data_IF_794534452275
#
_entry.id   IF_794534452275
#
_cell.length_a   1.000
_cell.length_b   1.000
_cell.length_c   1.000
_cell.angle_alpha   90.00
_cell.angle_beta   90.00
_cell.angle_gamma   90.00
#
_symmetry.space_group_name_H-M   'P 1'
#
loop_
_entity.id
_entity.type
_entity.pdbx_description
1 polymer ?
#
# COMPACT_ATOMS: atom_id res chain seq x y z
N UNK A 1 -2.02 -3.84 6.37
CA UNK A 1 -1.41 -4.04 5.40
C UNK A 1 -2.06 -3.96 4.46
N UNK A 2 -1.80 -3.49 2.97
CA UNK A 2 -2.09 -3.12 2.07
C UNK A 2 -1.06 -3.25 0.70
N UNK A 3 -1.84 -4.02 -0.47
CA UNK A 3 -0.83 -4.91 -1.27
C UNK A 3 -1.57 -3.44 -2.44
N UNK A 4 -0.77 -3.39 -3.47
CA UNK A 4 -0.14 -2.37 -5.08
C UNK A 4 -1.07 -3.17 -5.62
N UNK A 5 -1.59 -2.39 -6.69
CA UNK A 5 -2.46 -2.84 -8.15
C UNK A 5 -2.07 -3.56 -8.60
N UNK A 6 -3.01 -4.58 -9.08
CA UNK A 6 -2.56 -6.35 -9.67
C UNK A 6 -1.87 -6.89 -8.76
N UNK A 7 -1.90 -6.82 -7.30
CA UNK A 7 -1.02 -7.95 -6.61
C UNK A 7 -2.06 -8.43 -5.44
N UNK A 8 -1.96 -9.22 -4.72
CA UNK A 8 -2.79 -9.84 -3.65
C UNK A 8 -2.00 -9.81 -2.53
N UNK A 9 -2.52 -10.95 -1.12
CA UNK A 9 -2.21 -10.78 -0.33
C UNK A 9 -1.91 -12.46 0.09
N UNK A 10 -1.75 -13.61 -1.07
CA UNK A 10 -0.96 -14.81 -1.08
C UNK A 10 0.25 -14.43 -1.04
N UNK A 11 0.89 -15.79 -0.78
CA UNK A 11 2.42 -16.19 -0.76
C UNK A 11 3.34 -15.18 -1.06
N UNK A 12 3.78 -14.72 -2.06
CA UNK A 12 4.30 -13.46 -2.72
C UNK A 12 4.27 -12.20 -1.37
N UNK A 13 3.32 -11.88 -0.63
CA UNK A 13 2.86 -10.64 0.56
C UNK A 13 3.25 -10.91 2.00
N UNK A 14 3.67 -12.65 2.19
CA UNK A 14 3.56 -13.46 3.25
C UNK A 14 4.87 -13.35 4.18
N UNK A 15 6.00 -12.69 3.24
CA UNK A 15 7.14 -12.50 3.83
C UNK A 15 7.53 -11.60 5.21
N UNK A 16 6.98 -10.65 4.55
CA UNK A 16 6.79 -9.54 6.09
C UNK A 16 5.97 -9.55 7.29
N UNK A 17 4.49 -9.83 6.79
CA UNK A 17 3.69 -9.96 7.82
C UNK A 17 4.57 -11.22 8.63
N UNK A 18 4.86 -12.43 7.91
CA UNK A 18 5.30 -13.02 9.22
C UNK A 18 6.83 -12.61 9.79
N UNK A 19 7.14 -11.82 9.23
CA UNK A 19 8.52 -11.23 9.72
C UNK A 19 8.31 -9.96 10.99
N UNK A 20 6.83 -9.38 10.99
CA UNK A 20 6.34 -8.29 11.70
C UNK A 20 5.71 -9.15 12.63
N UNK A 21 4.73 -10.60 12.40
CA UNK A 21 4.67 -11.35 13.32
C UNK A 21 5.83 -11.84 14.50
N UNK A 22 6.64 -12.21 13.84
CA UNK A 22 8.06 -12.80 14.51
C UNK A 22 8.36 -12.14 15.71
N UNK A 23 8.21 -10.14 15.56
CA UNK A 23 8.77 -9.14 16.24
C UNK A 23 7.68 -8.69 16.68
N UNK A 24 6.18 -9.38 16.88
CA UNK A 24 5.12 -9.41 18.11
C UNK A 24 4.07 -8.17 17.60
N UNK A 25 4.41 -7.89 16.13
CA UNK A 25 3.10 -7.37 15.77
C UNK A 25 2.10 -8.06 15.20
N UNK A 26 0.31 -8.16 15.49
CA UNK A 26 -0.98 -8.66 15.35
C UNK A 26 -0.68 -7.87 13.53
N UNK A 27 -0.73 -9.15 12.45
CA UNK A 27 -0.50 -8.49 11.11
C UNK A 27 -1.90 -8.92 10.18
N UNK A 28 -2.56 -7.94 9.37
CA UNK A 28 -3.71 -8.21 8.58
C UNK A 28 -3.88 -7.27 7.75
N UNK A 29 -4.57 -8.61 6.78
CA UNK A 29 -4.55 -7.70 5.19
C UNK A 29 -5.61 -8.47 4.34
N UNK A 30 -6.15 -7.49 3.68
CA UNK A 30 -7.34 -7.75 2.69
C UNK A 30 -6.64 -7.60 1.01
N UNK A 31 -7.84 -8.50 0.16
CA UNK A 31 -7.44 -8.52 -1.16
C UNK A 31 -8.55 -7.14 -1.32
N UNK A 32 -7.65 -6.46 -2.19
CA UNK A 32 -8.82 -4.81 -2.72
C UNK A 32 -9.62 -5.48 -3.76
N UNK A 33 -10.44 -4.60 -3.98
CA UNK A 33 -11.98 -4.91 -4.98
C UNK A 33 -11.04 -5.51 -6.09
N UNK A 34 -11.67 -6.26 -7.20
CA UNK A 34 -10.90 -6.93 -8.52
C UNK A 34 -9.97 -7.22 -7.79
N UNK A 35 -9.30 -7.90 -7.17
CA UNK A 35 -7.78 -8.30 -6.94
C UNK A 35 -7.74 -9.60 -5.86
N UNK A 36 -6.93 -10.46 -5.98
CA UNK A 36 -6.50 -11.81 -5.47
C UNK A 36 -7.63 -12.56 -5.39
N UNK A 37 -8.41 -12.62 -4.35
CA UNK A 37 -9.91 -13.55 -4.31
C UNK A 37 -10.48 -12.74 -4.15
N UNK A 38 -10.90 -11.32 -3.64
CA UNK A 38 -11.84 -10.09 -4.00
C UNK A 38 -12.57 -10.24 -5.26
N UNK A 39 -14.15 -9.87 -4.76
CA UNK A 39 -14.77 -9.68 -5.99
C UNK A 39 -14.81 -8.58 -6.76
N UNK A 40 -15.51 -8.78 -8.05
CA UNK A 40 -15.29 -7.36 -9.06
C UNK A 40 -14.32 -8.13 -10.01
N UNK A 41 -14.51 -7.07 -11.07
CA UNK A 41 -13.97 -7.27 -11.99
C UNK A 41 -12.22 -7.24 -12.14
N UNK A 42 -11.38 -8.51 -12.96
CA UNK A 42 -9.57 -8.80 -12.19
C UNK A 42 -9.49 -6.91 -12.84
N UNK A 43 -8.83 -6.42 -12.08
CA UNK A 43 -8.28 -5.36 -11.88
C UNK A 43 -8.68 -4.11 -12.47
N UNK A 44 -9.96 -3.84 -12.25
CA UNK A 44 -10.89 -2.72 -12.40
C UNK A 44 -10.86 -2.07 -11.26
N UNK A 45 -10.56 -0.93 -10.90
CA UNK A 45 -10.86 -0.19 -9.69
C UNK A 45 -11.66 0.86 -9.95
N UNK A 46 -13.38 1.25 -10.18
CA UNK A 46 -13.42 1.95 -10.61
C UNK A 46 -13.75 3.56 -9.93
N UNK A 47 -13.34 3.38 -8.51
CA UNK A 47 -13.22 4.39 -7.47
C UNK A 47 -12.54 4.28 -6.77
N UNK A 48 -11.17 4.55 -6.15
CA UNK A 48 -10.00 4.52 -5.04
C UNK A 48 -10.45 4.83 -4.20
N UNK A 49 -11.74 5.80 -3.90
CA UNK A 49 -12.17 6.29 -2.55
C UNK A 49 -12.98 5.13 -1.72
N UNK A 50 -14.34 3.97 -3.15
CA UNK A 50 -14.51 3.24 -2.04
C UNK A 50 -13.40 1.97 -1.55
N UNK A 51 -12.29 1.84 -2.46
CA UNK A 51 -11.23 0.91 -2.24
C UNK A 51 -10.54 1.32 -0.45
N UNK A 52 -10.48 3.06 -0.37
CA UNK A 52 -10.05 3.47 0.50
C UNK A 52 -11.22 3.01 1.92
N UNK A 53 -12.34 3.29 1.65
CA UNK A 53 -13.49 3.04 2.29
C UNK A 53 -13.30 0.91 2.98
N UNK A 54 -13.35 0.83 2.08
CA UNK A 54 -13.34 -0.81 2.19
C UNK A 54 -11.96 -1.44 3.45
N UNK A 55 -11.24 -0.43 2.90
CA UNK A 55 -9.75 -0.69 3.85
C UNK A 55 -9.75 -0.16 5.21
N UNK A 56 -10.40 0.94 5.65
CA UNK A 56 -10.77 1.41 6.55
C UNK A 56 -12.16 0.86 7.65
N UNK A 57 -13.17 0.25 6.44
CA UNK A 57 -14.00 -0.59 6.99
C UNK A 57 -13.41 -2.15 7.90
N UNK A 58 -13.03 -2.28 7.06
CA UNK A 58 -12.08 -3.63 7.41
C UNK A 58 -11.09 -3.32 8.37
N UNK A 59 -10.23 -2.23 8.65
CA UNK A 59 -9.56 -2.44 9.95
C UNK A 59 -10.37 -1.96 10.84
N UNK A 60 -11.21 -1.05 10.86
CA UNK A 60 -12.02 -1.09 12.08
C UNK A 60 -12.72 -2.12 12.40
N UNK A 61 -13.23 -2.93 11.81
CA UNK A 61 -14.07 -4.56 11.94
C UNK A 61 -13.14 -5.25 13.11
N UNK A 62 -11.77 -5.66 12.33
CA UNK A 62 -10.92 -6.47 13.01
C UNK A 62 -10.47 -5.62 14.76
N UNK A 63 -10.41 -4.14 14.48
CA UNK A 63 -10.47 -3.32 16.11
C UNK A 63 -11.54 -3.46 16.77
N UNK A 64 -13.12 -3.36 16.09
CA UNK A 64 -13.75 -4.03 16.89
C UNK A 64 -14.28 -5.46 17.54
N UNK A 65 -13.20 -6.54 16.99
CA UNK A 65 -13.52 -7.48 17.79
C UNK A 65 -12.59 -8.24 18.75
N UNK A 66 -11.27 -7.16 18.94
CA UNK A 66 -10.57 -7.91 20.14
C UNK A 66 -10.20 -6.56 20.47
N UNK A 67 -10.60 -6.11 21.90
CA UNK A 67 -10.37 -5.55 22.74
C UNK A 67 -8.69 -4.99 22.92
N UNK A 68 -8.32 -6.03 22.83
CA UNK A 68 -6.67 -5.48 23.20
C UNK A 68 -6.63 -5.15 21.93
N UNK A 69 -6.88 -5.42 20.63
CA UNK A 69 -6.09 -4.40 19.83
C UNK A 69 -6.10 -3.10 19.52
N UNK A 70 -7.36 -2.43 20.06
CA UNK A 70 -7.63 -0.97 20.38
C UNK A 70 -7.01 0.26 20.92
N UNK A 71 -5.96 -1.24 21.83
CA UNK A 71 -4.73 0.24 22.88
C UNK A 71 -3.51 -0.34 22.20
N UNK A 72 -3.28 -1.11 20.80
CA UNK A 72 -1.73 -0.85 20.17
C UNK A 72 -1.82 0.41 18.98
N UNK A 73 -0.43 0.35 19.26
CA UNK A 73 0.27 1.31 18.31
C UNK A 73 0.14 0.66 16.40
N UNK A 74 -0.74 1.26 15.63
CA UNK A 74 -1.05 1.19 14.30
C UNK A 74 -0.02 1.45 13.50
N UNK A 75 0.28 0.52 12.38
CA UNK A 75 1.53 1.10 11.53
C UNK A 75 0.84 0.33 10.22
N UNK A 76 0.83 0.93 9.21
CA UNK A 76 0.12 0.31 7.58
C UNK A 76 1.99 0.45 6.52
N UNK A 77 1.56 -0.62 6.07
CA UNK A 77 2.92 -0.95 5.58
C UNK A 77 2.44 -1.66 3.96
N UNK A 78 3.39 -1.34 2.76
CA UNK A 78 3.58 -1.85 1.60
C UNK A 78 4.82 -2.50 1.76
N UNK A 79 4.52 -3.73 0.77
CA UNK A 79 5.60 -4.66 0.40
C UNK A 79 6.68 -4.78 -0.80
N UNK A 80 7.65 -6.05 -0.61
CA UNK A 80 8.84 -6.00 -1.17
C UNK A 80 9.26 -7.13 -2.48
N UNK A 81 10.30 -7.31 -3.20
CA UNK A 81 10.22 -7.77 -4.19
C UNK A 81 10.44 -8.98 -4.36
N UNK A 82 9.23 -9.48 -4.79
CA UNK A 82 8.53 -11.10 -5.11
C UNK A 82 7.19 -11.15 -6.49
N UNK A 83 7.00 -9.65 -6.83
CA UNK A 83 5.50 -9.95 -7.06
C UNK A 83 5.31 -10.81 -8.34
N UNK A 84 6.75 -10.80 -9.55
CA UNK A 84 6.85 -11.09 -10.51
C UNK A 84 6.49 -12.88 -10.38
N UNK A 85 6.59 -13.44 -9.13
CA UNK A 85 6.37 -14.84 -9.21
C UNK A 85 4.90 -15.42 -8.84
N UNK A 86 3.82 -14.34 -8.70
CA UNK A 86 2.53 -14.31 -8.13
C UNK A 86 1.73 -14.50 -9.56
N UNK A 87 1.16 -16.15 -9.15
CA UNK A 87 0.09 -16.35 -10.46
C UNK A 87 -0.77 -16.03 -10.69
N UNK A 88 -1.44 -14.77 -9.34
CA UNK A 88 -2.80 -13.90 -8.95
C UNK A 88 -2.47 -13.07 -9.92
N UNK A 89 -1.33 -12.36 -9.98
CA UNK A 89 -0.66 -11.19 -10.87
C UNK A 89 -1.29 -10.75 -12.10
N UNK A 90 -2.11 -9.27 -11.95
CA UNK A 90 -2.68 -8.91 -13.33
C UNK A 90 -1.63 -8.45 -14.44
N UNK A 91 -1.43 -8.76 -15.22
CA UNK A 91 -0.25 -8.36 -16.31
C UNK A 91 -0.73 -7.41 -17.49
N UNK A 92 -2.30 -7.56 -17.25
CA UNK A 92 -2.84 -6.63 -18.17
C UNK A 92 -2.53 -5.05 -18.30
N UNK A 93 -2.83 -4.59 -19.17
CA UNK A 93 -3.19 -2.71 -19.04
C UNK A 93 -4.08 -2.81 -18.00
N UNK A 94 -3.73 -1.70 -17.36
CA UNK A 94 -4.92 -1.10 -16.61
C UNK A 94 -6.34 -0.74 -17.58
N UNK A 95 -7.36 -1.01 -17.42
CA UNK A 95 -8.50 -0.19 -17.86
C UNK A 95 -8.57 1.37 -17.82
N UNK A 96 -8.83 1.89 -18.72
CA UNK A 96 -8.78 3.40 -18.94
C UNK A 96 -9.70 3.62 -17.57
N UNK A 97 -10.95 3.59 -16.80
CA UNK A 97 -11.22 4.08 -16.17
C UNK A 97 -10.60 3.99 -14.80
N UNK A 98 -9.98 3.25 -14.62
CA UNK A 98 -8.98 2.71 -13.73
C UNK A 98 -7.61 3.57 -13.99
N UNK A 99 -7.28 4.07 -14.65
CA UNK A 99 -6.59 5.16 -15.54
C UNK A 99 -6.65 6.11 -15.50
N UNK A 100 -8.01 6.62 -15.40
CA UNK A 100 -8.47 7.51 -14.89
C UNK A 100 -8.26 8.02 -12.87
N UNK A 101 -8.84 7.17 -12.63
CA UNK A 101 -8.62 7.27 -11.30
C UNK A 101 -7.34 7.05 -10.54
N UNK A 102 -6.73 6.07 -11.07
CA UNK A 102 -4.95 6.57 -10.58
C UNK A 102 -4.73 7.87 -10.66
N UNK A 103 -4.70 8.60 -11.90
CA UNK A 103 -4.59 10.05 -12.09
C UNK A 103 -5.22 11.20 -11.14
N UNK A 104 -6.39 10.65 -11.22
CA UNK A 104 -7.45 11.73 -9.92
C UNK A 104 -6.43 11.52 -8.84
N UNK A 105 -6.22 10.67 -7.94
CA UNK A 105 -5.96 10.32 -6.74
C UNK A 105 -4.46 10.43 -6.78
N UNK A 106 -3.41 10.15 -7.96
CA UNK A 106 -2.17 11.02 -7.71
C UNK A 106 -2.32 12.21 -7.84
N UNK A 107 -2.93 13.14 -8.55
CA UNK A 107 -2.98 14.75 -8.08
C UNK A 107 -3.50 15.01 -6.88
N UNK A 108 -4.30 14.29 -6.95
CA UNK A 108 -4.79 14.47 -5.12
C UNK A 108 -4.31 14.48 -3.79
N UNK A 109 -3.52 13.23 -3.76
CA UNK A 109 -1.98 13.27 -2.86
C UNK A 109 -1.34 14.07 -3.33
N UNK A 110 -0.95 14.33 -4.29
CA UNK A 110 0.92 15.31 -4.54
C UNK A 110 0.22 16.19 -3.69
N UNK A 111 -0.50 17.25 -4.38
CA UNK A 111 -1.62 18.28 -3.52
C UNK A 111 -1.41 18.63 -1.80
N UNK A 112 -1.42 17.01 -1.15
CA UNK A 112 -1.65 16.49 0.35
C UNK A 112 -0.40 16.05 1.10
N UNK A 113 0.57 16.17 0.50
CA UNK A 113 1.81 15.53 0.92
C UNK A 113 2.12 16.30 2.73
N UNK A 114 1.81 17.68 2.73
CA UNK A 114 1.79 18.78 3.84
C UNK A 114 1.04 18.15 4.88
N UNK A 115 0.01 17.40 4.46
CA UNK A 115 -1.18 17.14 5.40
C UNK A 115 -0.57 15.68 6.38
N UNK A 116 -0.10 15.01 5.72
CA UNK A 116 1.01 14.33 6.43
C UNK A 116 1.50 14.25 7.81
N UNK A 117 0.95 14.01 8.57
CA UNK A 117 1.50 13.62 9.89
C UNK A 117 2.22 12.49 11.17
N UNK A 118 1.52 11.65 10.53
CA UNK A 118 1.85 10.53 11.15
C UNK A 118 3.46 10.14 11.15
N UNK A 119 4.12 9.38 11.68
CA UNK A 119 5.14 9.00 11.79
C UNK A 119 5.38 8.08 10.13
N UNK A 120 6.59 7.71 10.01
CA UNK A 120 6.40 6.83 8.68
C UNK A 120 7.91 6.57 8.48
N UNK A 121 8.27 5.83 7.81
CA UNK A 121 9.19 4.80 6.95
C UNK A 121 9.13 4.80 5.53
N UNK A 122 9.51 5.69 4.70
CA UNK A 122 9.98 5.47 2.92
C UNK A 122 10.40 4.84 2.60
N UNK A 123 10.66 3.53 1.91
CA UNK A 123 11.53 3.12 1.45
C UNK A 123 11.57 3.18 -0.57
N UNK A 124 12.09 3.16 -1.08
CA UNK A 124 12.46 3.62 -2.72
C UNK A 124 13.39 2.94 -2.82
N UNK A 125 13.39 2.28 -4.49
CA UNK A 125 14.75 1.99 -5.30
C UNK A 125 15.02 3.42 -6.01
N UNK A 126 15.95 3.97 -6.26
CA UNK A 126 16.31 4.78 -7.14
C UNK A 126 16.37 4.62 -8.70
N UNK A 127 15.84 3.32 -9.08
CA UNK A 127 15.68 2.72 -10.30
C UNK A 127 14.25 2.48 -10.64
N UNK A 128 13.05 3.11 -10.05
CA UNK A 128 11.82 2.30 -10.18
C UNK A 128 11.43 3.18 -10.93
N UNK A 129 10.48 3.21 -11.99
CA UNK A 129 10.39 3.14 -13.18
C UNK A 129 8.68 3.23 -13.27
N UNK A 130 8.33 2.94 -11.91
CA UNK A 130 6.90 2.08 -12.13
C UNK A 130 6.51 3.91 -11.36
N UNK A 131 7.04 4.07 -10.19
CA UNK A 131 6.41 5.19 -9.01
C UNK A 131 7.81 6.16 -8.63
N UNK A 132 7.59 6.93 -9.28
CA UNK A 132 8.86 8.01 -9.04
C UNK A 132 9.33 8.09 -7.70
N UNK A 133 10.84 7.83 -7.33
CA UNK A 133 11.55 8.14 -6.28
C UNK A 133 11.43 9.37 -6.08
N UNK A 134 11.64 10.66 -6.63
CA UNK A 134 11.48 11.63 -6.30
C UNK A 134 10.32 12.37 -5.31
N UNK A 135 8.72 11.76 -5.95
CA UNK A 135 7.85 11.99 -5.40
C UNK A 135 7.94 11.15 -3.44
N UNK A 136 8.47 10.09 -3.33
CA UNK A 136 8.99 9.78 -2.08
C UNK A 136 9.94 10.88 -1.35
N UNK A 137 10.77 11.48 -1.97
CA UNK A 137 12.02 12.77 -1.54
C UNK A 137 10.63 14.07 -1.21
N UNK A 138 10.10 13.82 -2.23
CA UNK A 138 9.17 15.15 -1.88
C UNK A 138 8.08 15.20 -0.90
N UNK A 139 7.54 13.92 -0.49
CA UNK A 139 6.78 13.12 0.87
C UNK A 139 7.70 13.51 2.32
N UNK A 140 9.15 12.97 1.77
CA UNK A 140 9.75 13.18 3.16
C UNK A 140 9.94 14.97 3.43
N UNK A 141 10.14 15.80 2.41
CA UNK A 141 10.66 16.98 3.11
C UNK A 141 9.17 17.97 3.10
N UNK A 142 8.10 17.88 2.50
CA UNK A 142 7.00 18.61 2.74
C UNK A 142 6.44 18.00 4.37
N UNK A 143 6.40 16.75 4.37
CA UNK A 143 5.35 16.13 5.25
C UNK A 143 5.86 17.02 7.13
N UNK A 144 4.83 16.98 7.62
CA UNK A 144 4.85 17.65 8.88
C UNK A 144 4.96 16.76 9.76
N UNK A 145 5.45 15.49 9.77
CA UNK A 145 5.43 14.33 10.35
C UNK A 145 7.18 14.68 11.07
N UNK A 146 6.76 14.97 12.11
CA UNK A 146 7.99 14.81 13.39
C UNK A 146 9.02 13.37 13.19
N UNK A 147 8.73 12.24 13.42
CA UNK A 147 9.58 10.92 13.33
C UNK A 147 9.14 10.20 11.66
N UNK A 148 10.13 10.69 10.50
CA UNK A 148 10.34 10.28 9.35
C UNK A 148 11.34 9.83 9.05
N UNK A 149 11.38 8.98 8.17
CA UNK A 149 12.75 8.14 7.49
C UNK A 149 12.93 7.91 6.32
N UNK A 150 13.66 8.25 5.53
CA UNK A 150 13.66 8.01 4.26
C UNK A 150 14.94 7.01 3.69
N UNK A 151 14.56 5.52 3.15
CA UNK A 151 15.67 5.35 2.43
C UNK A 151 15.56 4.61 1.12
N UNK A 152 16.41 5.43 0.43
CA UNK A 152 16.91 5.03 -0.82
C UNK A 152 18.03 4.15 -1.52
N UNK A 153 17.10 2.87 -1.54
CA UNK A 153 17.84 2.14 -2.21
C UNK A 153 18.64 1.97 -4.18
N UNK A 154 19.76 2.03 -4.04
CA UNK A 154 20.88 2.40 -5.39
C UNK A 154 20.58 1.18 -6.16
N UNK A 155 19.92 1.09 -7.53
CA UNK A 155 20.09 0.28 -8.48
C UNK A 155 18.62 -0.50 -8.28
N UNK A 156 17.49 -0.21 -7.41
CA UNK A 156 16.66 -1.26 -6.92
C UNK A 156 15.57 -0.85 -7.82
N UNK A 157 14.39 -1.51 -8.33
CA UNK A 157 13.34 -1.52 -9.38
C UNK A 157 12.11 -1.55 -8.65
N UNK A 158 10.82 -0.98 -8.84
CA UNK A 158 9.54 -1.24 -9.10
C UNK A 158 9.14 -2.69 -8.54
N UNK A 159 8.19 -3.21 -7.28
CA UNK A 159 8.49 -4.68 -7.09
C UNK A 159 6.57 -5.27 -7.59
#
# INVERSE_FOLDING_TARGET
>A
MVHGYGNDISWTFQAIPIFLAQNGFACFALDLQGHGLSQGLKAYVPNVDLVVDDCISFFNCILTQDPILQNLPRFLYKKKIIAAMNPMRYLGKPRLGTVLELLRVTDYVSRKLTDVRLPFIALHGNADVITDPDVSRELYELSKAEDKTIKIYDGMLHT
#
